data_IF_599891975714
#
_entry.id   IF_599891975714
#
_cell.length_a   1.000
_cell.length_b   1.000
_cell.length_c   1.000
_cell.angle_alpha   90.00
_cell.angle_beta   90.00
_cell.angle_gamma   90.00
#
_symmetry.space_group_name_H-M   'P 1'
#
loop_
_entity.id
_entity.type
_entity.pdbx_description
1 polymer ?
#
# COMPACT_ATOMS: atom_id res chain seq x y z
N UNK A 1 4.40 19.54 -1.43
CA UNK A 1 4.30 18.49 -1.12
C UNK A 1 3.41 18.09 -2.41
N UNK A 2 4.28 17.06 -3.60
CA UNK A 2 3.12 17.03 -4.71
C UNK A 2 2.61 15.47 -4.40
N UNK A 3 1.32 15.50 -4.19
CA UNK A 3 0.48 14.19 -4.22
C UNK A 3 0.18 13.32 -5.05
N UNK A 4 0.78 12.33 -5.56
CA UNK A 4 -0.07 11.50 -6.69
C UNK A 4 -1.23 10.98 -6.38
N UNK A 5 -2.09 10.86 -7.20
CA UNK A 5 -3.50 10.51 -7.60
C UNK A 5 -3.47 9.15 -8.24
N UNK A 6 -3.41 8.42 -7.57
CA UNK A 6 -3.71 6.97 -8.49
C UNK A 6 -5.53 6.55 -8.92
N UNK A 7 -6.03 6.61 -9.90
CA UNK A 7 -6.90 6.17 -10.27
C UNK A 7 -6.93 4.81 -10.74
N UNK A 8 -7.22 3.49 -9.76
CA UNK A 8 -7.12 2.78 -10.52
C UNK A 8 -8.78 2.38 -11.69
N UNK A 9 -8.57 1.82 -12.42
CA UNK A 9 -9.89 1.25 -13.53
C UNK A 9 -9.42 -0.67 -13.01
N UNK A 10 -10.40 -0.87 -12.52
CA UNK A 10 -11.00 -2.34 -11.86
C UNK A 10 -12.28 -2.58 -13.40
N UNK A 11 -11.95 -3.78 -13.76
CA UNK A 11 -12.85 -4.65 -14.47
C UNK A 11 -13.14 -5.84 -13.71
N UNK A 12 -14.30 -5.60 -13.13
CA UNK A 12 -14.83 -6.49 -12.27
C UNK A 12 -14.34 -7.38 -11.26
N UNK A 13 -13.12 -7.09 -11.04
CA UNK A 13 -12.05 -8.03 -10.38
C UNK A 13 -11.16 -7.37 -9.97
N UNK A 14 -10.79 -7.29 -8.67
CA UNK A 14 -9.81 -7.30 -8.34
C UNK A 14 -8.62 -8.41 -8.03
N UNK A 15 -7.61 -8.23 -9.25
CA UNK A 15 -6.36 -9.03 -9.24
C UNK A 15 -5.21 -8.99 -8.77
N UNK A 16 -4.55 -9.92 -8.22
CA UNK A 16 -3.09 -9.91 -7.82
C UNK A 16 -1.89 -8.75 -8.29
N UNK A 17 -1.86 -9.19 -9.71
CA UNK A 17 -0.88 -7.71 -10.01
C UNK A 17 -1.30 -6.32 -10.10
N UNK A 18 -2.51 -6.34 -9.86
CA UNK A 18 -3.11 -4.63 -9.59
C UNK A 18 -2.76 -4.17 -8.25
N UNK A 19 -3.05 -4.95 -7.23
CA UNK A 19 -2.30 -4.91 -6.19
C UNK A 19 -0.58 -4.56 -5.33
N UNK A 20 -0.41 -5.95 -6.21
CA UNK A 20 1.53 -5.50 -6.53
C UNK A 20 2.18 -4.24 -7.28
N UNK A 21 1.03 -4.15 -8.44
CA UNK A 21 1.65 -2.73 -9.09
C UNK A 21 1.67 -1.24 -7.88
N UNK A 22 0.70 -1.20 -7.15
CA UNK A 22 0.20 -0.57 -6.70
C UNK A 22 0.92 -0.06 -5.06
N UNK A 23 1.78 -1.49 -4.34
CA UNK A 23 2.19 -1.78 -3.86
C UNK A 23 3.75 -1.21 -4.07
N UNK A 24 4.29 -1.68 -5.27
CA UNK A 24 5.69 -1.08 -5.92
C UNK A 24 5.66 0.02 -6.09
N UNK A 25 4.50 0.91 -7.01
CA UNK A 25 4.86 2.65 -6.50
C UNK A 25 4.39 3.07 -5.24
N UNK A 26 3.89 2.39 -4.22
CA UNK A 26 3.80 2.89 -3.06
C UNK A 26 5.19 3.38 -2.10
N UNK A 27 6.43 2.26 -2.42
CA UNK A 27 7.92 1.94 -2.37
C UNK A 27 8.48 3.00 -2.99
N UNK A 28 8.29 2.58 -4.39
CA UNK A 28 9.27 3.97 -5.27
C UNK A 28 9.09 5.10 -4.92
N UNK A 29 8.05 5.60 -4.75
CA UNK A 29 7.60 6.75 -4.49
C UNK A 29 7.54 7.06 -2.74
N UNK A 30 7.70 6.19 -1.79
CA UNK A 30 8.21 6.76 -0.44
C UNK A 30 9.59 6.78 -0.16
N UNK A 31 10.25 5.48 -1.04
CA UNK A 31 12.15 6.38 -1.10
C UNK A 31 11.92 7.49 -1.65
N UNK A 32 11.48 8.55 -2.15
CA UNK A 32 11.75 9.53 -2.87
C UNK A 32 10.93 10.32 -1.92
N UNK A 33 10.59 10.40 -0.73
CA UNK A 33 9.69 11.43 0.05
C UNK A 33 8.63 11.34 -0.38
N UNK A 34 7.76 11.04 -1.40
CA UNK A 34 6.59 11.16 -1.80
C UNK A 34 5.52 10.19 -1.27
N UNK A 35 3.79 10.75 -0.92
CA UNK A 35 2.87 10.11 -0.56
C UNK A 35 2.09 9.87 -1.36
N UNK A 36 1.84 8.55 -1.08
CA UNK A 36 0.75 8.20 -2.48
C UNK A 36 -0.33 7.66 -1.47
N UNK A 37 -1.91 8.52 -2.24
CA UNK A 37 -2.86 8.33 -1.56
C UNK A 37 -3.97 7.89 -3.01
N UNK A 38 -4.83 6.99 -2.52
CA UNK A 38 -6.20 6.81 -3.41
C UNK A 38 -7.29 5.93 -3.22
N UNK A 39 -8.43 5.41 -3.72
CA UNK A 39 -9.14 4.67 -3.51
C UNK A 39 -9.39 3.59 -4.77
N UNK A 40 -10.32 2.48 -4.54
CA UNK A 40 -10.15 1.79 -5.50
C UNK A 40 -11.87 1.02 -5.59
N UNK A 41 -12.44 1.16 -6.12
CA UNK A 41 -13.79 0.79 -6.66
C UNK A 41 -13.90 0.15 -7.57
N UNK A 42 -15.50 -0.27 -7.46
CA UNK A 42 -16.01 -0.87 -8.45
C UNK A 42 -17.26 -0.32 -9.16
N UNK A 43 -17.26 -0.12 -10.45
CA UNK A 43 -18.40 0.52 -11.05
C UNK A 43 -18.29 0.45 -12.10
N UNK A 44 -19.31 1.01 -13.24
CA UNK A 44 -19.14 1.38 -14.65
C UNK A 44 -18.11 2.58 -15.13
N UNK A 45 -17.42 1.87 -16.14
CA UNK A 45 -16.82 2.87 -16.87
C UNK A 45 -16.65 3.17 -18.48
N UNK A 46 -16.53 4.32 -18.89
CA UNK A 46 -16.39 4.74 -20.21
C UNK A 46 -15.06 4.94 -20.54
N UNK A 47 -14.10 4.53 -21.34
CA UNK A 47 -13.04 4.64 -21.41
C UNK A 47 -13.58 5.58 -23.20
N UNK A 48 -13.16 6.67 -23.70
CA UNK A 48 -12.77 7.12 -24.96
C UNK A 48 -11.26 7.57 -25.38
N UNK A 49 -10.78 7.49 -25.85
CA UNK A 49 -9.26 8.65 -26.27
C UNK A 49 -8.77 8.75 -24.83
N UNK A 50 -9.33 10.36 -24.65
CA UNK A 50 -8.13 10.63 -23.76
C UNK A 50 -9.18 11.36 -22.30
N UNK A 51 -10.59 10.18 -22.66
CA UNK A 51 -11.71 10.23 -21.47
C UNK A 51 -12.24 9.28 -20.83
N UNK A 52 -12.06 9.76 -19.40
CA UNK A 52 -12.52 8.36 -18.75
C UNK A 52 -13.35 9.06 -17.29
N UNK A 53 -14.48 8.43 -17.79
CA UNK A 53 -16.10 8.87 -16.71
C UNK A 53 -16.28 7.65 -16.55
N UNK A 54 -17.32 7.71 -15.52
CA UNK A 54 -18.11 6.76 -15.22
C UNK A 54 -18.27 6.62 -13.58
N UNK A 55 -19.33 5.62 -13.06
CA UNK A 55 -19.52 5.60 -11.77
C UNK A 55 -18.53 5.38 -10.69
N UNK A 56 -17.48 3.92 -11.22
CA UNK A 56 -16.76 3.72 -11.03
C UNK A 56 -15.46 4.49 -10.42
N UNK A 57 -15.23 5.55 -11.66
CA UNK A 57 -14.03 6.81 -11.04
C UNK A 57 -14.60 7.49 -10.13
N UNK A 58 -15.92 8.08 -9.74
CA UNK A 58 -16.41 8.81 -9.00
C UNK A 58 -16.28 8.24 -7.90
N UNK A 59 -16.90 7.25 -7.63
CA UNK A 59 -16.45 6.31 -6.39
C UNK A 59 -14.97 6.61 -5.69
N UNK A 60 -14.36 6.13 -6.81
CA UNK A 60 -12.79 5.93 -6.38
C UNK A 60 -12.31 7.22 -5.83
N UNK A 61 -12.55 8.31 -6.92
CA UNK A 61 -12.35 9.77 -6.28
C UNK A 61 -13.31 10.26 -5.00
N UNK A 62 -14.32 9.77 -4.61
CA UNK A 62 -14.72 9.78 -3.29
C UNK A 62 -13.96 9.53 -2.27
N UNK A 63 -13.40 8.24 -2.40
CA UNK A 63 -12.79 7.69 -1.33
C UNK A 63 -11.40 8.12 -0.75
N UNK A 64 -10.44 8.30 -2.31
CA UNK A 64 -9.31 9.09 -2.20
C UNK A 64 -9.57 10.70 -1.63
N UNK A 65 -10.47 11.27 -1.86
CA UNK A 65 -10.49 13.00 -1.93
C UNK A 65 -11.27 12.87 -0.11
N UNK A 66 -12.08 11.92 0.42
CA UNK A 66 -12.84 12.54 0.95
C UNK A 66 -12.60 11.57 2.43
N UNK A 67 -11.94 10.16 2.39
CA UNK A 67 -11.77 9.04 3.19
C UNK A 67 -10.74 8.87 3.37
N UNK A 68 -9.83 8.50 2.22
CA UNK A 68 -8.06 8.29 1.78
C UNK A 68 -7.53 9.86 2.61
N UNK A 69 -7.64 10.48 4.22
CA UNK A 69 -6.98 11.57 4.72
C UNK A 69 -5.94 10.76 4.92
N UNK A 70 -5.11 9.43 5.32
CA UNK A 70 -3.67 9.45 5.64
C UNK A 70 -3.18 8.66 4.16
N UNK A 71 -1.62 8.27 4.02
CA UNK A 71 -1.14 8.47 2.64
C UNK A 71 -1.42 6.21 2.55
N UNK A 72 -2.95 6.47 2.06
CA UNK A 72 -3.26 4.50 1.85
C UNK A 72 -4.18 4.73 0.50
N UNK A 73 -4.34 3.97 0.17
CA UNK A 73 -4.82 3.52 -1.17
C UNK A 73 -6.15 2.27 -0.35
N UNK A 74 -7.11 3.05 -0.36
CA UNK A 74 -8.51 2.24 0.21
C UNK A 74 -8.96 1.46 -0.92
N UNK A 75 -9.80 0.74 -0.37
CA UNK A 75 -10.32 -0.74 -0.82
C UNK A 75 -12.07 -0.65 -0.92
N UNK A 76 -12.90 -0.38 -1.54
CA UNK A 76 -13.81 -0.68 -1.16
C UNK A 76 -14.66 -2.08 -0.81
N UNK A 77 -15.67 -2.15 0.16
CA UNK A 77 -16.06 -3.28 1.00
C UNK A 77 -16.65 -4.29 0.12
N UNK A 78 -17.18 -4.12 -0.58
CA UNK A 78 -17.99 -5.15 -1.93
C UNK A 78 -16.52 -5.76 -3.04
N UNK A 79 -15.39 -5.05 -2.87
CA UNK A 79 -14.25 -5.61 -3.35
C UNK A 79 -13.63 -6.44 -2.57
N UNK A 80 -13.39 -5.99 -1.48
CA UNK A 80 -12.70 -6.89 -0.23
C UNK A 80 -13.25 -8.15 -0.01
N UNK A 81 -14.81 -8.27 0.09
CA UNK A 81 -15.78 -9.31 0.29
C UNK A 81 -15.85 -9.99 -0.97
N UNK A 82 -15.33 -9.72 -1.91
CA UNK A 82 -14.97 -10.81 -3.05
C UNK A 82 -13.91 -11.37 -3.07
N UNK A 83 -12.39 -10.80 -2.10
CA UNK A 83 -11.31 -11.49 -1.70
C UNK A 83 -11.50 -12.45 -1.33
N UNK A 84 -10.23 -13.68 -1.52
CA UNK A 84 -10.65 -14.90 -0.68
C UNK A 84 -9.56 -14.24 1.22
N UNK A 85 -9.67 -14.98 2.02
CA UNK A 85 -8.96 -15.23 3.42
C UNK A 85 -7.61 -14.56 3.37
N UNK A 86 -7.01 -15.62 2.66
CA UNK A 86 -6.08 -16.04 2.44
C UNK A 86 -5.25 -14.23 1.82
N UNK A 87 -5.75 -13.90 0.45
CA UNK A 87 -5.87 -12.77 -0.05
C UNK A 87 -5.63 -11.78 0.73
N UNK A 88 -6.73 -11.65 1.38
CA UNK A 88 -7.20 -10.35 2.50
C UNK A 88 -5.87 -10.20 3.51
N UNK A 89 -5.71 -11.41 4.38
CA UNK A 89 -4.61 -11.14 5.13
C UNK A 89 -3.02 -11.04 4.99
N UNK A 90 -2.97 -11.49 3.35
CA UNK A 90 -1.65 -10.92 2.97
C UNK A 90 -1.40 -9.46 2.22
N UNK A 91 -2.82 -9.14 2.14
CA UNK A 91 -1.77 -7.62 1.05
C UNK A 91 -3.13 -6.59 1.76
N UNK A 92 -3.80 -6.87 2.20
CA UNK A 92 -4.97 -5.38 3.10
C UNK A 92 -4.67 -5.62 4.70
N UNK A 93 -4.64 -4.37 4.82
CA UNK A 93 -4.98 -4.21 6.75
C UNK A 93 -6.58 -3.50 6.67
N UNK A 94 -6.60 -3.60 7.82
CA UNK A 94 -7.99 -2.67 8.26
C UNK A 94 -7.31 -1.61 9.22
N UNK A 95 -7.80 0.12 9.06
CA UNK A 95 -6.95 0.79 10.06
C UNK A 95 -8.43 1.10 11.17
N UNK A 96 -7.89 1.92 12.49
CA UNK A 96 -8.98 2.22 13.32
C UNK A 96 -10.31 2.80 12.91
N UNK A 97 -9.98 3.44 11.64
CA UNK A 97 -11.95 3.96 10.99
C UNK A 97 -12.15 2.95 10.25
N UNK A 98 -11.90 1.24 10.46
CA UNK A 98 -12.53 0.13 9.28
C UNK A 98 -12.27 0.39 8.00
N UNK A 99 -11.80 1.47 7.63
CA UNK A 99 -11.45 1.28 6.24
C UNK A 99 -10.17 -0.07 5.79
N UNK A 100 -10.73 -1.09 4.90
CA UNK A 100 -9.96 -1.47 4.52
C UNK A 100 -8.89 -0.69 3.22
N UNK A 101 -7.46 -1.19 3.43
CA UNK A 101 -6.38 -0.40 2.65
C UNK A 101 -5.94 -1.75 2.29
N UNK A 102 -5.01 -1.21 1.05
CA UNK A 102 -3.75 -1.96 0.89
C UNK A 102 -2.32 -1.59 1.46
N UNK A 103 -2.04 -3.14 2.24
CA UNK A 103 -0.73 -2.80 2.83
C UNK A 103 0.49 -2.22 2.63
N UNK A 104 1.20 -1.31 2.52
CA UNK A 104 1.98 -0.59 1.64
C UNK A 104 3.30 -1.56 1.79
N UNK A 105 2.99 -2.15 3.32
CA UNK A 105 4.49 -2.65 3.56
C UNK A 105 4.50 -4.43 4.01
N UNK A 106 3.22 -4.49 3.37
CA UNK A 106 2.63 -6.51 2.93
C UNK A 106 3.87 -7.09 1.82
N UNK A 107 3.95 -7.18 1.57
CA UNK A 107 5.45 -7.86 0.38
C UNK A 107 6.44 -7.19 0.63
N UNK A 108 7.06 -6.38 0.71
CA UNK A 108 8.31 -5.52 0.93
C UNK A 108 8.68 -6.22 -0.06
N UNK A 109 9.06 -5.29 -1.46
CA UNK A 109 10.20 -5.69 -2.04
C UNK A 109 9.96 -7.45 -3.14
N UNK A 110 9.05 -7.47 -4.03
CA UNK A 110 9.34 -8.73 -4.75
C UNK A 110 10.11 -7.81 -6.03
N UNK A 111 11.17 -7.09 -5.60
CA UNK A 111 11.99 -6.89 -7.10
C UNK A 111 13.44 -6.95 -7.09
N UNK A 112 13.91 -7.86 -5.15
CA UNK A 112 15.01 -8.21 -5.31
C UNK A 112 15.04 -9.42 -5.18
N UNK A 113 15.03 -10.25 -6.30
CA UNK A 113 15.73 -11.88 -6.52
C UNK A 113 16.15 -12.48 -4.82
N UNK A 114 15.05 -12.78 -4.49
CA UNK A 114 14.82 -13.28 -2.87
C UNK A 114 16.07 -14.61 -3.00
N UNK A 115 15.72 -15.32 -3.80
CA UNK A 115 16.39 -16.87 -3.84
C UNK A 115 18.19 -16.96 -3.95
N UNK A 116 18.54 -15.56 -4.52
CA UNK A 116 20.12 -15.05 -4.53
C UNK A 116 20.66 -15.25 -2.82
N UNK A 117 19.94 -14.29 -2.71
CA UNK A 117 20.16 -13.05 -0.95
C UNK A 117 19.79 -14.08 -0.02
N UNK A 118 18.71 -14.70 -0.04
CA UNK A 118 18.40 -16.21 1.24
C UNK A 118 19.72 -17.38 1.74
N UNK A 119 20.61 -17.34 0.77
CA UNK A 119 21.92 -18.28 0.64
C UNK A 119 22.69 -17.57 2.07
N UNK A 120 22.87 -16.48 2.37
CA UNK A 120 23.88 -16.21 2.76
C UNK A 120 23.47 -15.43 4.60
N UNK A 121 22.21 -15.65 4.53
CA UNK A 121 21.10 -15.08 6.21
C UNK A 121 21.04 -13.59 5.86
N UNK A 122 20.94 -13.38 4.57
CA UNK A 122 20.08 -11.64 4.00
C UNK A 122 18.68 -11.84 3.80
N UNK A 123 18.03 -11.01 4.68
CA UNK A 123 16.39 -10.73 4.19
C UNK A 123 16.53 -9.78 3.31
N UNK A 124 16.83 -9.68 2.05
CA UNK A 124 16.34 -8.23 1.56
C UNK A 124 14.96 -7.61 2.03
N UNK A 125 13.83 -7.88 2.45
CA UNK A 125 13.03 -7.63 2.88
C UNK A 125 13.04 -6.90 4.43
N UNK A 126 13.67 -7.11 5.53
CA UNK A 126 14.37 -6.84 6.64
C UNK A 126 15.05 -5.48 5.98
N UNK A 127 15.90 -5.67 5.17
CA UNK A 127 16.55 -4.51 4.78
C UNK A 127 16.00 -3.21 4.43
N UNK A 128 15.06 -3.14 3.64
CA UNK A 128 14.34 -2.53 2.98
C UNK A 128 13.13 -1.99 4.00
N UNK A 129 13.04 -2.53 4.73
CA UNK A 129 11.75 -2.18 6.04
C UNK A 129 12.47 -1.25 6.65
N UNK A 130 13.81 -1.25 6.67
CA UNK A 130 15.02 -0.77 7.70
C UNK A 130 14.93 0.98 6.91
N UNK A 131 15.36 0.73 6.00
CA UNK A 131 15.53 2.33 4.96
C UNK A 131 14.42 2.92 4.84
N UNK A 132 13.46 2.17 4.24
CA UNK A 132 12.12 2.60 4.42
C UNK A 132 11.97 3.51 5.82
N UNK A 133 12.32 3.17 6.93
CA UNK A 133 11.62 3.12 8.36
C UNK A 133 12.45 4.38 8.52
N UNK A 134 14.04 4.27 8.19
CA UNK A 134 14.83 5.75 8.05
C UNK A 134 14.11 6.92 7.15
N UNK A 135 13.88 6.26 6.04
CA UNK A 135 13.26 7.54 5.46
C UNK A 135 12.19 8.10 5.53
N UNK A 136 11.17 7.68 6.46
CA UNK A 136 10.15 8.02 7.07
C UNK A 136 10.31 8.86 8.25
N UNK A 137 11.89 8.51 9.09
CA UNK A 137 12.07 9.33 10.36
C UNK A 137 12.61 10.25 9.80
N UNK A 138 13.71 11.03 8.61
CA UNK A 138 13.89 11.63 7.97
C UNK A 138 13.21 12.79 7.83
N UNK A 139 11.91 12.21 6.58
CA UNK A 139 10.33 13.14 6.52
C UNK A 139 9.77 13.63 7.54
N UNK A 140 9.73 12.85 8.72
CA UNK A 140 9.29 13.24 10.27
C UNK A 140 9.62 14.52 10.31
N UNK A 141 11.60 14.34 10.13
CA UNK A 141 12.36 15.56 11.10
C UNK A 141 12.32 16.78 10.18
N UNK A 142 11.94 16.65 9.32
CA UNK A 142 12.00 17.74 7.68
C UNK A 142 11.09 18.62 7.71
N UNK A 143 9.47 17.78 8.22
CA UNK A 143 8.58 18.37 7.71
C UNK A 143 7.88 19.67 8.94
N UNK A 144 7.57 20.88 8.34
CA UNK A 144 7.49 21.27 9.36
C UNK A 144 6.05 21.75 9.67
N UNK A 145 5.17 21.60 8.34
CA UNK A 145 3.75 21.52 8.86
C UNK A 145 3.00 20.66 8.97
N UNK A 146 2.30 20.49 10.32
CA UNK A 146 1.92 19.69 11.37
C UNK A 146 0.73 18.90 10.45
N UNK A 147 0.07 19.15 9.29
CA UNK A 147 -0.94 18.09 8.67
C UNK A 147 -0.12 16.97 8.16
N UNK A 148 1.32 17.93 7.45
CA UNK A 148 1.62 16.73 6.61
C UNK A 148 2.97 15.77 7.72
N UNK A 149 3.02 16.37 8.33
CA UNK A 149 3.54 15.18 10.05
C UNK A 149 2.67 14.41 10.39
N UNK A 150 1.79 14.69 10.30
CA UNK A 150 0.57 13.73 11.02
C UNK A 150 0.73 12.46 10.15
N UNK A 151 0.84 13.06 8.63
CA UNK A 151 0.49 11.81 7.68
C UNK A 151 1.87 11.13 7.82
N UNK A 152 2.89 11.53 7.59
CA UNK A 152 4.65 10.76 7.64
C UNK A 152 4.18 9.82 9.35
N UNK A 153 3.42 10.36 10.03
CA UNK A 153 3.75 9.95 11.90
C UNK A 153 2.72 8.25 11.59
N UNK A 154 1.54 8.41 10.93
CA UNK A 154 0.62 7.86 10.84
C UNK A 154 1.60 6.50 10.00
N UNK A 155 1.93 6.77 8.54
CA UNK A 155 2.87 5.87 7.41
C UNK A 155 4.22 5.20 8.81
N UNK A 156 4.78 5.82 9.53
CA UNK A 156 5.33 5.32 10.88
C UNK A 156 5.18 4.12 11.51
N UNK A 157 3.60 4.59 12.50
CA UNK A 157 2.89 3.52 12.56
C UNK A 157 2.60 2.16 12.23
N UNK A 158 2.28 2.40 10.65
CA UNK A 158 2.06 1.30 10.12
C UNK A 158 3.43 0.47 9.50
N UNK A 159 4.53 1.30 9.45
CA UNK A 159 6.04 0.51 9.27
C UNK A 159 6.24 -0.20 10.82
N UNK A 160 5.81 0.49 11.73
CA UNK A 160 6.29 -0.07 13.01
C UNK A 160 5.40 -1.76 13.31
N UNK A 161 4.32 -1.72 12.97
CA UNK A 161 3.37 -2.71 13.06
C UNK A 161 4.01 -4.22 12.25
N UNK A 162 4.34 -3.32 10.92
CA UNK A 162 5.00 -4.62 9.98
C UNK A 162 6.37 -5.26 10.60
N UNK A 163 6.94 -4.35 11.41
CA UNK A 163 8.49 -4.76 12.02
C UNK A 163 8.02 -5.74 13.29
N UNK A 164 7.07 -5.53 13.90
CA UNK A 164 6.02 -5.76 15.10
C UNK A 164 6.13 -7.62 14.33
N UNK A 165 5.06 -7.78 13.71
CA UNK A 165 4.72 -8.64 12.98
C UNK A 165 5.89 -9.85 12.60
N UNK A 166 7.08 -8.74 11.82
CA UNK A 166 8.18 -9.91 11.03
C UNK A 166 8.57 -10.50 13.19
N UNK A 167 9.34 -9.73 13.68
CA UNK A 167 9.63 -10.49 14.62
C UNK A 167 8.80 -11.38 15.47
N UNK A 168 7.67 -11.43 15.57
CA UNK A 168 6.70 -12.06 16.44
C UNK A 168 6.41 -13.34 15.73
N UNK A 169 6.43 -13.41 14.30
CA UNK A 169 6.13 -15.06 13.64
C UNK A 169 7.35 -15.69 13.57
N UNK A 170 8.71 -15.04 13.25
CA UNK A 170 10.09 -16.17 13.58
C UNK A 170 9.57 -16.77 12.08
N UNK A 171 9.20 -16.30 11.35
CA UNK A 171 8.65 -17.05 10.29
C UNK A 171 8.89 -16.12 8.82
N UNK A 172 10.02 -15.99 8.39
CA UNK A 172 10.00 -14.95 7.46
C UNK A 172 8.51 -14.76 6.83
N UNK A 173 7.86 -13.68 6.35
CA UNK A 173 6.73 -13.99 5.71
C UNK A 173 6.99 -14.80 4.22
N UNK A 174 8.03 -14.54 4.02
CA UNK A 174 8.37 -15.60 2.33
C UNK A 174 8.28 -16.84 2.39
N UNK A 175 7.74 -17.76 3.85
CA UNK A 175 7.57 -19.21 4.00
C UNK A 175 6.19 -18.96 3.81
N UNK A 176 4.99 -18.41 4.18
CA UNK A 176 4.03 -17.67 3.69
C UNK A 176 3.51 -17.86 2.44
N UNK A 177 4.09 -17.39 1.54
CA UNK A 177 4.08 -17.25 -0.05
C UNK A 177 4.64 -18.34 -0.74
N UNK A 178 5.33 -19.60 -0.37
CA UNK A 178 5.70 -20.95 -0.56
C UNK A 178 4.36 -21.80 -0.63
N UNK A 179 3.21 -21.94 -0.03
CA UNK A 179 2.29 -22.61 0.38
C UNK A 179 0.77 -22.27 -0.62
#
# INVERSE_FOLDING_TARGET
>A
MKNLLVYLKIYNTLIKPDILYIEEQFIKLLGIGVLLRGGIAKGRLVHTGNLIYGEGMLRAHELESRVAVYPRVIIEDDLVASLSDKYRSTFLRQDSDAMWFIDPFSIGIRGIDGEALAADGYDPYQIALKELGAEIDRQIAQTAELHHRVKWTWLKCQHELAVGELKRDGVTRWELMRG
#
